data_IF_973455040838
#
_entry.id   IF_973455040838
#
_cell.length_a   1.000
_cell.length_b   1.000
_cell.length_c   1.000
_cell.angle_alpha   90.00
_cell.angle_beta   90.00
_cell.angle_gamma   90.00
#
_symmetry.space_group_name_H-M   'P 1'
#
loop_
_entity.id
_entity.type
_entity.pdbx_description
1 polymer ?
#
# COMPACT_ATOMS: atom_id res chain seq x y z
N UNK A 1 61.80 -34.02 -47.94
CA UNK A 1 61.73 -32.89 -48.50
C UNK A 1 60.08 -32.63 -48.52
N UNK A 2 59.13 -31.64 -47.55
CA UNK A 2 57.91 -31.55 -47.55
C UNK A 2 57.32 -32.81 -46.72
N UNK A 3 56.47 -32.39 -45.69
CA UNK A 3 56.20 -30.92 -45.21
C UNK A 3 54.82 -31.05 -43.74
N UNK A 4 55.22 -30.87 -43.15
CA UNK A 4 54.29 -30.17 -41.45
C UNK A 4 53.11 -30.77 -41.40
N UNK A 5 52.33 -31.62 -40.78
CA UNK A 5 51.51 -31.10 -39.72
C UNK A 5 49.92 -30.81 -40.02
N UNK A 6 49.35 -31.37 -39.29
CA UNK A 6 47.94 -30.76 -38.64
C UNK A 6 47.14 -31.71 -37.49
N UNK A 7 47.48 -31.91 -36.52
CA UNK A 7 46.42 -31.21 -35.28
C UNK A 7 45.24 -31.88 -34.77
N UNK A 8 45.75 -32.82 -34.29
CA UNK A 8 43.57 -32.79 -33.01
C UNK A 8 43.85 -32.02 -31.93
N UNK A 9 43.05 -31.66 -31.29
CA UNK A 9 41.41 -32.44 -30.83
C UNK A 9 40.82 -30.47 -31.08
N UNK A 10 39.49 -31.31 -30.60
CA UNK A 10 39.13 -31.33 -29.66
C UNK A 10 36.99 -31.33 -29.97
N UNK A 11 36.46 -32.02 -28.92
CA UNK A 11 35.20 -31.99 -28.58
C UNK A 11 34.53 -30.70 -28.83
N UNK A 12 33.18 -30.16 -29.35
CA UNK A 12 32.06 -29.77 -28.76
C UNK A 12 30.98 -30.40 -28.03
N UNK A 13 31.17 -30.14 -26.88
CA UNK A 13 29.91 -30.96 -26.28
C UNK A 13 28.35 -29.38 -25.79
N UNK A 14 27.32 -29.86 -25.43
CA UNK A 14 26.63 -29.49 -25.59
C UNK A 14 26.65 -27.87 -24.48
N UNK A 15 26.23 -27.18 -24.85
CA UNK A 15 25.67 -25.75 -23.90
C UNK A 15 24.18 -25.10 -24.23
N UNK A 16 23.23 -25.72 -23.85
CA UNK A 16 21.68 -25.17 -23.08
C UNK A 16 21.93 -24.03 -22.63
N UNK A 17 22.21 -22.60 -22.79
CA UNK A 17 22.22 -22.02 -22.13
C UNK A 17 20.50 -21.59 -21.99
N UNK A 18 20.10 -22.05 -21.25
CA UNK A 18 18.66 -21.47 -20.36
C UNK A 18 19.00 -20.05 -19.90
N UNK A 19 19.23 -18.87 -20.30
CA UNK A 19 19.14 -17.81 -20.15
C UNK A 19 17.98 -17.67 -18.87
N UNK A 20 18.43 -17.54 -17.71
CA UNK A 20 17.94 -16.98 -16.32
C UNK A 20 17.28 -16.11 -17.07
N UNK A 21 15.45 -15.77 -17.07
CA UNK A 21 14.83 -15.11 -16.88
C UNK A 21 15.24 -14.35 -15.42
N UNK A 22 15.84 -13.13 -15.20
CA UNK A 22 15.98 -12.06 -13.38
C UNK A 22 14.31 -12.20 -14.01
N UNK A 23 13.65 -13.11 -12.99
CA UNK A 23 11.99 -11.94 -13.15
C UNK A 23 12.45 -10.44 -12.71
N UNK A 24 11.76 -9.76 -13.68
CA UNK A 24 11.76 -8.30 -13.06
C UNK A 24 11.36 -7.45 -12.03
N UNK A 25 12.45 -6.80 -11.42
CA UNK A 25 11.72 -7.12 -9.60
C UNK A 25 10.44 -5.77 -9.89
N UNK A 26 9.62 -6.11 -9.08
CA UNK A 26 8.45 -5.21 -9.40
C UNK A 26 8.97 -4.00 -9.59
N UNK A 27 8.50 -3.24 -10.23
CA UNK A 27 9.25 -2.04 -10.88
C UNK A 27 8.18 -0.97 -9.65
N UNK A 28 7.65 -1.31 -8.81
CA UNK A 28 6.81 -0.49 -7.51
C UNK A 28 7.44 -1.48 -6.15
N UNK A 29 7.84 -0.61 -5.18
CA UNK A 29 8.36 -0.81 -3.68
C UNK A 29 7.10 -0.46 -3.14
N UNK A 30 6.99 -1.03 -2.34
CA UNK A 30 5.67 -0.78 -1.12
C UNK A 30 6.84 -1.52 -0.08
N UNK A 31 6.66 -0.08 1.14
CA UNK A 31 6.73 -0.59 2.52
C UNK A 31 6.17 0.28 3.27
N UNK A 32 5.20 -0.54 4.61
CA UNK A 32 4.68 -0.61 5.18
C UNK A 32 5.22 -0.45 6.75
N UNK A 33 5.24 0.98 7.95
CA UNK A 33 5.59 1.12 8.71
C UNK A 33 4.08 1.29 10.03
N UNK A 34 4.18 1.03 10.91
CA UNK A 34 3.57 1.17 12.25
C UNK A 34 4.06 1.79 13.12
N UNK A 35 3.57 2.89 13.34
CA UNK A 35 4.59 3.29 15.25
C UNK A 35 3.33 3.86 15.51
N UNK A 36 3.09 3.96 16.70
CA UNK A 36 2.22 4.36 17.82
C UNK A 36 2.39 6.12 18.29
N UNK A 37 1.57 6.68 18.08
CA UNK A 37 1.33 7.93 18.77
C UNK A 37 1.44 8.84 20.08
N UNK A 38 2.07 8.91 20.32
CA UNK A 38 2.52 9.67 21.96
C UNK A 38 2.17 11.10 21.92
N UNK A 39 1.25 11.36 22.59
CA UNK A 39 1.17 13.01 22.59
C UNK A 39 1.39 13.65 24.10
N UNK A 40 2.17 14.08 24.37
CA UNK A 40 2.68 14.99 25.56
C UNK A 40 2.78 16.80 25.39
N UNK A 41 2.27 17.33 26.11
CA UNK A 41 2.16 19.16 25.81
C UNK A 41 1.90 19.41 24.53
N UNK A 42 1.45 18.82 24.00
CA UNK A 42 0.95 19.45 22.60
C UNK A 42 2.29 18.82 21.12
N UNK A 43 2.75 18.51 22.07
CA UNK A 43 3.40 17.40 20.84
C UNK A 43 3.11 15.91 20.90
N UNK A 44 3.66 15.46 19.41
CA UNK A 44 3.29 14.61 19.03
C UNK A 44 4.48 13.55 18.96
N UNK A 45 4.61 12.46 19.29
CA UNK A 45 6.01 11.85 18.89
C UNK A 45 5.70 10.34 18.21
N UNK A 46 6.41 9.63 17.26
CA UNK A 46 5.91 8.40 17.06
C UNK A 46 6.94 7.42 17.38
N UNK A 47 7.23 6.21 18.47
CA UNK A 47 7.70 5.52 18.70
C UNK A 47 7.11 4.02 18.46
N UNK A 48 8.06 3.26 17.16
CA UNK A 48 8.19 2.25 16.62
C UNK A 48 7.48 1.34 17.83
N UNK A 49 6.18 0.18 17.25
CA UNK A 49 6.04 -0.49 18.40
C UNK A 49 5.80 -1.60 17.37
N UNK A 50 5.86 -3.02 18.30
CA UNK A 50 5.62 -4.65 17.38
C UNK A 50 4.67 -5.05 17.68
N UNK A 51 3.86 -4.30 18.49
CA UNK A 51 2.64 -4.99 19.46
C UNK A 51 1.51 -3.49 19.66
N UNK A 52 0.28 -3.30 19.43
CA UNK A 52 -0.60 -2.46 20.16
C UNK A 52 -1.39 -2.58 21.32
N UNK A 53 -1.65 -1.73 21.64
CA UNK A 53 -2.87 -2.37 23.53
C UNK A 53 -4.03 -1.45 23.24
N UNK A 54 -4.88 -2.36 23.75
CA UNK A 54 -6.15 -0.69 23.65
C UNK A 54 -6.03 0.03 24.62
N UNK A 55 -6.17 0.94 23.15
CA UNK A 55 -6.12 2.74 23.83
C UNK A 55 -5.26 3.46 23.14
N UNK A 56 -4.18 2.21 22.41
CA UNK A 56 -3.03 3.01 21.57
C UNK A 56 -3.71 3.82 20.15
N UNK A 57 -2.90 5.16 19.93
CA UNK A 57 -3.32 5.81 18.67
C UNK A 57 -2.15 5.33 17.95
N UNK A 58 -2.83 4.56 16.66
CA UNK A 58 -1.50 4.06 15.43
C UNK A 58 -1.54 5.18 14.31
N UNK A 59 -0.33 5.28 13.86
CA UNK A 59 0.00 5.90 12.52
C UNK A 59 0.81 4.79 11.62
N UNK A 60 -0.20 4.29 10.60
CA UNK A 60 0.49 4.00 10.10
C UNK A 60 0.51 4.43 8.27
N UNK A 61 2.10 4.26 7.78
CA UNK A 61 2.52 4.90 6.91
C UNK A 61 3.36 4.14 5.65
N UNK A 62 2.43 3.90 4.42
CA UNK A 62 2.80 3.53 3.33
C UNK A 62 3.64 4.27 2.72
N UNK A 63 4.93 3.81 2.65
CA UNK A 63 5.74 4.42 1.43
C UNK A 63 6.26 3.85 -0.18
N UNK A 64 5.80 4.12 -1.07
CA UNK A 64 5.78 3.74 -2.27
C UNK A 64 6.79 4.45 -3.52
N UNK A 65 7.79 3.70 -4.26
CA UNK A 65 8.68 4.04 -4.92
C UNK A 65 8.76 3.27 -6.20
N UNK A 66 8.35 4.34 -7.24
CA UNK A 66 8.80 3.62 -8.60
C UNK A 66 9.75 3.40 -8.69
N UNK A 67 10.51 2.13 -8.82
CA UNK A 67 11.80 1.74 -9.21
C UNK A 67 12.49 1.52 -11.09
N UNK A 68 11.19 2.24 -11.99
CA UNK A 68 11.33 2.04 -12.97
C UNK A 68 11.78 3.49 -13.82
N UNK A 69 12.55 3.38 -15.48
CA UNK A 69 12.33 4.10 -16.14
C UNK A 69 11.63 4.87 -16.73
N UNK A 70 9.70 4.69 -16.60
CA UNK A 70 8.94 5.49 -17.10
C UNK A 70 7.94 5.87 -15.62
N UNK A 71 7.35 6.49 -16.19
CA UNK A 71 6.23 6.90 -15.30
C UNK A 71 5.18 5.29 -14.96
N UNK A 72 4.71 5.15 -13.51
CA UNK A 72 3.38 4.35 -13.70
C UNK A 72 2.12 4.64 -13.97
N UNK A 73 1.26 3.74 -14.31
CA UNK A 73 -0.17 4.11 -14.52
C UNK A 73 -1.29 3.05 -14.05
N UNK A 74 -2.20 3.75 -13.59
CA UNK A 74 -3.35 2.93 -12.44
C UNK A 74 -2.59 2.04 -11.17
N UNK A 75 -1.93 3.44 -10.57
CA UNK A 75 -1.60 2.96 -9.11
C UNK A 75 -2.64 2.59 -8.45
N UNK A 76 -2.91 2.02 -7.09
CA UNK A 76 -3.93 1.93 -6.48
C UNK A 76 -3.13 1.43 -4.80
N UNK A 77 -3.21 2.28 -4.22
CA UNK A 77 -2.61 2.10 -2.55
C UNK A 77 -4.07 1.96 -1.80
N UNK A 78 -4.08 0.79 -1.57
CA UNK A 78 -5.43 0.32 -0.78
C UNK A 78 -4.71 -0.04 0.87
N UNK A 79 -5.19 0.58 2.09
CA UNK A 79 -4.85 0.17 3.39
C UNK A 79 -6.25 0.28 4.16
N UNK A 80 -6.03 -1.02 4.59
CA UNK A 80 -7.13 -1.89 5.35
C UNK A 80 -7.56 -0.89 6.99
N UNK A 81 -8.46 -0.95 7.43
CA UNK A 81 -8.34 -0.28 8.76
C UNK A 81 -8.16 -1.52 9.85
N UNK A 82 -7.33 -1.77 10.55
CA UNK A 82 -7.22 -3.60 11.17
C UNK A 82 -8.13 -4.02 12.03
N UNK A 83 -8.39 -5.22 11.95
CA UNK A 83 -9.61 -5.39 13.12
C UNK A 83 -9.05 -5.04 14.45
N UNK A 84 -10.21 -4.61 15.25
CA UNK A 84 -9.93 -4.38 16.55
C UNK A 84 -9.56 -2.77 16.70
N UNK A 85 -9.28 -2.32 15.39
CA UNK A 85 -9.43 -0.86 15.65
C UNK A 85 -10.01 0.48 15.12
N UNK A 86 -10.17 1.54 15.30
CA UNK A 86 -10.86 2.38 14.20
C UNK A 86 -10.32 3.45 14.07
N UNK A 87 -10.75 3.92 12.64
CA UNK A 87 -10.08 4.92 12.14
C UNK A 87 -10.18 6.54 13.07
N UNK A 88 -9.25 6.98 12.83
CA UNK A 88 -9.14 8.77 13.65
C UNK A 88 -9.47 9.63 12.51
N UNK A 89 -10.90 9.56 11.97
CA UNK A 89 -11.45 10.83 11.21
C UNK A 89 -10.41 12.02 10.77
N UNK A 90 -10.07 12.17 9.64
CA UNK A 90 -9.34 13.32 9.59
C UNK A 90 -7.98 12.88 9.12
N UNK A 91 -7.63 11.53 9.98
CA UNK A 91 -6.30 11.74 10.32
C UNK A 91 -5.40 10.95 9.10
N UNK A 92 -5.97 10.70 7.79
CA UNK A 92 -5.55 10.33 6.68
C UNK A 92 -4.95 11.08 5.40
N UNK A 93 -3.79 10.99 5.48
CA UNK A 93 -2.83 11.69 4.30
C UNK A 93 -2.23 11.00 3.19
N UNK A 94 -1.80 11.25 1.75
CA UNK A 94 -2.22 12.55 1.36
C UNK A 94 -3.62 12.67 2.15
N UNK A 95 -5.10 14.06 1.81
CA UNK A 95 -6.27 14.42 1.96
C UNK A 95 -7.38 13.59 1.25
N UNK A 96 -6.42 13.48 -0.19
CA UNK A 96 -7.55 13.20 -1.65
C UNK A 96 -7.52 11.38 -1.03
N UNK A 97 -8.16 10.92 -0.40
CA UNK A 97 -8.63 9.55 0.15
C UNK A 97 -10.50 9.37 -0.10
N UNK A 98 -10.27 8.05 -0.89
CA UNK A 98 -11.49 7.13 -1.26
C UNK A 98 -11.36 6.06 -0.06
N UNK A 99 -12.68 5.68 0.74
CA UNK A 99 -13.36 5.05 1.86
C UNK A 99 -14.13 4.09 0.87
N UNK A 100 -14.09 3.03 2.19
CA UNK A 100 -14.98 1.89 2.15
C UNK A 100 -15.27 1.07 3.41
N UNK A 101 -16.98 0.54 3.30
CA UNK A 101 -17.21 0.16 4.54
C UNK A 101 -17.50 -1.45 4.64
N UNK A 102 -16.75 -1.57 3.72
CA UNK A 102 -16.95 -3.30 3.07
C UNK A 102 -15.24 -3.82 2.52
N UNK A 103 -14.56 -3.27 2.47
CA UNK A 103 -13.14 -3.36 1.60
C UNK A 103 -13.37 -3.53 -0.13
N UNK A 104 -14.28 -3.21 -0.23
CA UNK A 104 -14.50 -3.42 -2.33
C UNK A 104 -15.29 -2.12 -2.62
N UNK A 105 -16.33 -1.87 -1.97
CA UNK A 105 -16.58 -0.37 -2.66
C UNK A 105 -16.17 0.69 -1.74
N UNK A 106 -15.49 1.75 -2.88
CA UNK A 106 -14.60 3.16 -2.23
C UNK A 106 -15.78 4.34 -3.04
N UNK A 107 -15.91 4.99 -2.24
CA UNK A 107 -16.13 6.36 -2.54
C UNK A 107 -15.44 7.31 -2.11
N UNK A 108 -15.91 8.83 -2.34
CA UNK A 108 -14.86 10.14 -1.85
C UNK A 108 -15.01 9.80 -0.43
N UNK A 109 -13.81 10.56 0.69
CA UNK A 109 -13.44 10.51 1.76
C UNK A 109 -14.17 11.99 2.41
N UNK A 110 -14.89 12.24 3.42
CA UNK A 110 -15.70 11.31 4.40
C UNK A 110 -17.29 10.61 3.50
N UNK A 111 -17.35 9.62 4.23
CA UNK A 111 -18.40 8.71 3.83
C UNK A 111 -19.73 9.59 4.57
N UNK A 112 -20.44 9.88 3.70
CA UNK A 112 -22.23 9.99 4.58
C UNK A 112 -23.06 9.28 3.87
N UNK A 113 -24.33 9.41 4.37
CA UNK A 113 -25.26 8.27 4.54
C UNK A 113 -26.83 9.51 5.38
N UNK A 114 -27.93 9.01 4.26
CA UNK A 114 -29.02 8.97 5.01
C UNK A 114 -29.49 8.68 6.29
N UNK A 115 -29.67 9.34 6.63
CA UNK A 115 -30.75 9.21 8.04
C UNK A 115 -32.02 9.67 8.57
N UNK A 116 -32.96 9.21 9.00
CA UNK A 116 -34.52 9.79 9.19
C UNK A 116 -34.77 10.01 10.51
N UNK A 117 -34.76 11.21 10.90
CA UNK A 117 -34.89 11.69 12.06
C UNK A 117 -36.57 11.21 12.48
N UNK A 118 -37.02 11.43 14.08
CA UNK A 118 -38.14 11.03 14.13
C UNK A 118 -39.43 12.10 14.25
N UNK A 119 -38.65 13.49 13.58
CA UNK A 119 -39.44 13.90 12.80
C UNK A 119 -40.07 13.71 11.00
N UNK A 120 -39.25 12.77 10.97
CA UNK A 120 -39.51 12.18 9.53
C UNK A 120 -38.95 12.72 8.81
N UNK A 121 -38.18 13.49 8.95
CA UNK A 121 -37.07 14.02 7.73
C UNK A 121 -35.96 13.70 7.39
N UNK A 122 -35.31 13.25 6.21
CA UNK A 122 -34.12 13.01 5.74
C UNK A 122 -33.02 13.65 6.40
N UNK A 123 -31.83 13.41 6.63
CA UNK A 123 -30.59 13.98 7.15
C UNK A 123 -29.59 13.20 6.50
N UNK A 124 -28.62 14.21 5.74
CA UNK A 124 -27.13 13.81 5.62
C UNK A 124 -26.23 13.98 6.87
N UNK A 125 -25.54 12.85 7.02
CA UNK A 125 -24.84 12.70 8.39
C UNK A 125 -23.86 11.74 7.82
N UNK A 126 -22.49 12.09 8.51
CA UNK A 126 -20.86 11.41 8.77
C UNK A 126 -21.12 9.87 9.04
N UNK A 127 -20.93 8.81 8.33
CA UNK A 127 -20.67 7.39 8.57
C UNK A 127 -20.21 7.46 10.15
N UNK A 128 -20.16 6.76 10.97
CA UNK A 128 -19.56 6.99 12.34
C UNK A 128 -18.01 5.94 11.95
N UNK A 129 -17.11 6.58 12.30
CA UNK A 129 -15.55 5.53 12.33
C UNK A 129 -15.28 4.44 12.31
N UNK A 130 -16.45 4.00 13.70
CA UNK A 130 -16.18 2.14 13.30
C UNK A 130 -16.32 1.75 12.32
N UNK A 131 -17.37 1.80 11.41
CA UNK A 131 -17.92 1.77 10.18
C UNK A 131 -16.63 1.26 9.18
N UNK A 132 -15.48 2.15 8.96
CA UNK A 132 -14.64 2.11 8.14
C UNK A 132 -14.06 0.98 7.83
N UNK A 133 -13.10 0.20 7.03
CA UNK A 133 -12.71 -0.82 7.11
C UNK A 133 -11.85 -0.84 5.71
N UNK A 134 -11.47 0.18 4.70
CA UNK A 134 -10.22 0.32 3.94
C UNK A 134 -10.02 1.75 3.43
N UNK A 135 -9.04 2.47 3.43
CA UNK A 135 -8.80 3.81 2.83
C UNK A 135 -8.08 3.28 1.11
N UNK A 136 -8.62 4.44 0.49
CA UNK A 136 -7.73 4.02 -1.02
C UNK A 136 -7.07 5.48 -1.48
N UNK A 137 -5.92 5.27 -2.27
CA UNK A 137 -5.53 5.93 -3.17
C UNK A 137 -4.89 6.03 -4.24
N UNK A 138 -5.54 6.54 -5.21
CA UNK A 138 -4.74 6.88 -7.04
C UNK A 138 -3.57 7.59 -6.71
N UNK A 139 -2.36 6.77 -6.93
CA UNK A 139 -0.99 7.02 -6.81
C UNK A 139 -0.53 7.53 -8.32
N UNK A 140 -1.04 6.80 -9.29
CA UNK A 140 -0.59 7.26 -10.27
C UNK A 140 -2.01 6.88 -11.32
N UNK A 141 -3.04 7.92 -12.34
CA UNK A 141 -3.59 7.84 -13.25
C UNK A 141 -2.95 7.20 -14.48
#
# INVERSE_FOLDING_TARGET
MSKNSYWWPALLAWGLAASVHAEDPAKLRSTLAVQRVERSEGQERLVPVEQARPGDVLEYRAVYRNLSDKALQHVMAVLPVPAGTVLELGSQRPQAAEASLDGEHFARYPLMRQERGTDGVLRTVPVAASRYRALRWRLAE
#
